data_IF_682215256465
#
_entry.id   IF_682215256465
#
_cell.length_a   1.000
_cell.length_b   1.000
_cell.length_c   1.000
_cell.angle_alpha   90.00
_cell.angle_beta   90.00
_cell.angle_gamma   90.00
#
_symmetry.space_group_name_H-M   'P 1'
#
loop_
_entity.id
_entity.type
_entity.pdbx_description
1 polymer ?
#
# COMPACT_ATOMS: atom_id res chain seq x y z
N UNK A 1 -15.36 -18.22 2.66
CA UNK A 1 -13.96 -18.19 2.36
C UNK A 1 -13.71 -17.50 1.31
N UNK A 2 -13.26 -16.31 1.04
CA UNK A 2 -13.64 -15.31 -0.16
C UNK A 2 -12.09 -15.99 -1.00
N UNK A 3 -11.85 -15.52 -1.97
CA UNK A 3 -10.72 -15.71 -2.85
C UNK A 3 -10.55 -14.68 -3.94
N UNK A 4 -9.64 -13.53 -3.90
CA UNK A 4 -9.33 -12.29 -4.82
C UNK A 4 -8.04 -12.73 -5.65
N UNK A 5 -8.08 -12.34 -6.59
CA UNK A 5 -6.99 -12.82 -7.41
C UNK A 5 -5.94 -11.49 -7.26
N UNK A 6 -7.17 -10.59 -7.27
CA UNK A 6 -6.15 -8.98 -6.99
C UNK A 6 -6.88 -7.85 -6.57
N UNK A 7 -6.32 -7.40 -5.06
CA UNK A 7 -6.80 -6.22 -4.95
C UNK A 7 -6.02 -5.18 -5.55
N UNK A 8 -7.24 -4.13 -5.59
CA UNK A 8 -6.34 -2.78 -5.66
C UNK A 8 -6.86 -2.07 -4.29
N UNK A 9 -6.22 -0.87 -3.70
CA UNK A 9 -6.57 -0.26 -2.63
C UNK A 9 -6.07 1.72 -2.72
N UNK A 10 -6.31 1.50 -1.94
CA UNK A 10 -5.95 3.16 -1.38
C UNK A 10 -5.30 3.08 -0.25
N UNK A 11 -4.70 3.77 0.58
CA UNK A 11 -3.76 3.78 2.40
C UNK A 11 -4.11 5.73 2.56
N UNK A 12 -4.26 5.10 3.24
CA UNK A 12 -4.28 6.77 4.58
C UNK A 12 -3.15 6.79 4.69
N UNK A 13 -1.37 5.94 4.56
CA UNK A 13 -0.34 6.52 4.84
C UNK A 13 0.61 5.26 4.33
N UNK A 14 1.83 5.33 4.17
CA UNK A 14 2.94 4.32 4.27
C UNK A 14 3.86 4.37 4.81
N UNK A 15 4.63 3.71 5.70
CA UNK A 15 5.65 3.63 6.75
C UNK A 15 6.79 2.79 6.06
N UNK A 16 7.86 2.94 7.23
CA UNK A 16 8.46 1.57 6.77
C UNK A 16 8.42 0.28 7.04
N UNK A 17 6.83 0.64 8.20
CA UNK A 17 5.90 -0.59 9.08
C UNK A 17 4.92 -0.96 8.53
N UNK A 18 4.61 -0.11 7.12
CA UNK A 18 3.91 -0.84 6.29
C UNK A 18 2.87 0.31 5.76
N UNK A 19 1.45 -0.81 6.07
CA UNK A 19 0.36 -0.12 4.95
C UNK A 19 -0.69 0.55 6.29
N UNK A 20 -0.95 1.80 6.29
CA UNK A 20 -2.26 2.42 7.46
C UNK A 20 -3.47 2.93 6.56
N UNK A 21 -4.26 2.70 7.26
CA UNK A 21 -5.73 3.54 7.23
C UNK A 21 -6.27 4.78 8.16
N UNK A 22 -6.60 5.98 7.75
CA UNK A 22 -7.07 6.65 8.99
C UNK A 22 -8.65 6.43 9.43
N UNK A 23 -9.51 5.22 8.51
CA UNK A 23 -10.45 4.87 9.21
C UNK A 23 -10.68 3.51 10.19
N UNK A 24 -10.09 3.55 11.35
CA UNK A 24 -9.96 2.17 12.00
C UNK A 24 -11.66 1.45 12.16
N UNK A 25 -13.02 1.58 11.55
CA UNK A 25 -13.99 0.44 11.03
C UNK A 25 -13.74 -0.29 9.94
N UNK A 26 -12.99 0.36 9.17
CA UNK A 26 -12.78 -0.60 7.48
C UNK A 26 -11.22 -1.21 8.11
N UNK A 27 -10.85 -1.09 9.09
CA UNK A 27 -9.46 -1.87 9.04
C UNK A 27 -9.80 -2.86 9.23
N UNK A 28 -10.62 -3.96 9.44
CA UNK A 28 -10.63 -5.14 9.94
C UNK A 28 -11.10 -5.73 8.52
N UNK A 29 -12.61 -5.03 7.75
CA UNK A 29 -12.14 -6.04 6.75
C UNK A 29 -10.94 -5.37 5.60
N UNK A 30 -10.65 -4.49 5.57
CA UNK A 30 -8.93 -4.47 4.47
C UNK A 30 -8.12 -5.55 5.18
N UNK A 31 -7.89 -5.48 6.60
CA UNK A 31 -7.16 -7.03 6.25
C UNK A 31 -7.89 -8.24 6.15
N UNK A 32 -8.76 -8.35 6.35
CA UNK A 32 -9.53 -10.04 5.75
C UNK A 32 -9.71 -9.49 3.89
N UNK A 33 -9.34 -8.55 3.31
CA UNK A 33 -8.91 -8.07 1.95
C UNK A 33 -7.51 -8.28 1.80
N UNK A 34 -6.77 -8.04 2.21
CA UNK A 34 -5.37 -8.15 2.19
C UNK A 34 -5.06 -9.50 2.20
N UNK A 35 -5.80 -10.27 3.26
CA UNK A 35 -5.57 -11.77 3.33
C UNK A 35 -6.01 -12.92 2.67
N UNK A 36 -7.25 -12.15 1.53
CA UNK A 36 -7.42 -13.15 0.56
C UNK A 36 -7.19 -12.68 -0.65
N UNK A 37 -6.16 -12.00 -0.32
CA UNK A 37 -5.39 -11.38 -2.36
C UNK A 37 -4.46 -12.02 -2.21
N UNK A 38 -4.37 -12.63 -3.68
CA UNK A 38 -3.21 -13.10 -4.18
C UNK A 38 -1.85 -12.47 -4.61
N UNK A 39 -2.57 -10.83 -5.25
CA UNK A 39 -1.63 -10.19 -5.89
C UNK A 39 -1.92 -8.50 -5.06
N UNK A 40 -1.63 -7.78 -4.38
CA UNK A 40 -1.98 -6.62 -3.65
C UNK A 40 -1.50 -5.10 -3.93
N UNK A 41 -1.98 -4.34 -4.85
CA UNK A 41 -1.87 -3.81 -5.66
C UNK A 41 -2.26 -2.45 -5.20
N UNK A 42 -1.45 -1.34 -4.37
CA UNK A 42 -1.94 0.14 -3.41
C UNK A 42 -1.92 0.84 -4.78
N UNK A 43 -2.67 1.93 -4.83
CA UNK A 43 -2.83 3.15 -6.12
C UNK A 43 -2.76 3.93 -5.04
N UNK A 44 -2.03 5.20 -4.97
CA UNK A 44 -1.81 6.18 -3.92
C UNK A 44 -0.49 7.40 -4.36
N UNK A 45 -1.22 8.66 -4.20
CA UNK A 45 -0.47 9.74 -4.08
C UNK A 45 1.03 9.70 -3.60
N UNK A 46 1.36 10.44 -3.86
CA UNK A 46 2.69 10.84 -3.17
C UNK A 46 2.97 11.41 -1.47
N UNK A 47 1.88 12.00 -1.61
CA UNK A 47 1.06 12.79 0.19
C UNK A 47 1.39 11.31 0.68
N UNK A 48 1.61 10.51 0.87
CA UNK A 48 1.28 9.47 1.38
C UNK A 48 2.24 9.14 2.30
N UNK A 49 3.25 8.52 1.33
CA UNK A 49 4.57 7.80 1.91
C UNK A 49 5.28 8.79 3.28
N UNK A 50 5.88 8.08 3.93
CA UNK A 50 6.45 8.34 5.26
C UNK A 50 5.36 8.93 5.92
N UNK A 51 3.90 8.94 5.95
CA UNK A 51 2.71 9.06 6.61
C UNK A 51 2.41 7.87 7.27
N UNK A 52 2.24 8.40 8.61
CA UNK A 52 1.83 7.04 9.62
C UNK A 52 -0.03 7.82 9.65
N UNK A 53 -0.85 6.73 9.52
CA UNK A 53 -2.20 7.08 10.06
C UNK A 53 -2.77 6.36 10.91
N UNK A 54 -3.95 6.21 11.66
CA UNK A 54 -4.64 5.85 12.59
C UNK A 54 -4.32 4.21 12.65
N UNK A 55 -4.63 3.30 11.76
CA UNK A 55 -4.55 2.02 12.03
C UNK A 55 -3.64 1.02 11.03
N UNK A 56 -2.42 0.44 11.16
CA UNK A 56 -1.89 -0.88 10.54
C UNK A 56 -2.78 -1.65 10.18
N UNK A 57 -2.81 -2.07 8.53
CA UNK A 57 -2.91 -3.16 8.31
C UNK A 57 -2.24 -4.15 7.58
N UNK A 58 -0.99 -3.91 7.32
CA UNK A 58 -0.18 -4.65 7.32
C UNK A 58 0.94 -4.37 6.30
N UNK A 59 2.56 -5.23 6.99
CA UNK A 59 3.48 -4.71 6.77
C UNK A 59 3.58 -4.99 5.41
N UNK A 60 5.04 -3.98 4.39
CA UNK A 60 5.30 -3.93 3.17
C UNK A 60 5.36 -5.46 2.38
N UNK A 61 5.72 -6.34 3.23
CA UNK A 61 5.57 -7.45 2.84
C UNK A 61 4.75 -7.98 2.01
N UNK A 62 3.36 -7.70 2.25
CA UNK A 62 2.29 -7.92 1.82
C UNK A 62 1.77 -7.39 0.85
N UNK A 63 2.60 -6.37 0.37
CA UNK A 63 2.65 -5.35 -1.10
C UNK A 63 3.01 -5.86 -2.21
N UNK A 64 2.90 -6.03 -3.48
CA UNK A 64 3.36 -6.33 -4.61
C UNK A 64 3.97 -5.67 -5.70
N UNK A 65 2.65 -4.30 -5.55
CA UNK A 65 2.67 -3.11 -6.60
C UNK A 65 2.52 -1.82 -6.14
N UNK A 66 2.69 -1.14 -6.19
CA UNK A 66 2.52 0.15 -5.79
C UNK A 66 2.26 1.17 -7.66
N UNK A 67 1.48 1.96 -7.64
CA UNK A 67 0.97 2.87 -8.30
C UNK A 67 0.97 4.10 -7.94
N UNK A 68 1.71 5.26 -8.60
CA UNK A 68 1.97 6.62 -7.67
C UNK A 68 2.51 7.90 -8.83
N UNK A 69 1.80 8.59 -8.48
CA UNK A 69 2.27 9.69 -9.16
C UNK A 69 3.72 10.09 -9.10
N UNK A 70 4.05 10.85 -10.09
CA UNK A 70 5.62 11.04 -10.47
C UNK A 70 6.79 11.90 -8.77
N UNK A 71 5.33 12.79 -7.75
CA UNK A 71 6.08 13.07 -6.77
C UNK A 71 6.83 12.25 -5.84
N UNK A 72 6.43 11.18 -5.64
CA UNK A 72 7.28 10.38 -4.76
C UNK A 72 8.93 10.35 -5.15
N UNK A 73 9.04 10.36 -3.82
CA UNK A 73 10.94 10.74 -3.71
C UNK A 73 11.75 9.66 -4.06
N UNK A 74 13.04 9.42 -4.23
CA UNK A 74 14.33 9.08 -4.54
C UNK A 74 14.44 8.03 -3.17
N UNK A 75 14.02 8.12 -2.19
CA UNK A 75 14.55 7.15 -0.89
C UNK A 75 13.36 6.53 -0.93
N UNK A 76 11.96 6.53 -0.97
CA UNK A 76 10.68 5.65 -1.65
C UNK A 76 10.96 4.83 -2.47
N UNK A 77 11.54 5.54 -3.63
CA UNK A 77 11.48 4.37 -4.75
C UNK A 77 12.86 3.16 -4.14
N UNK A 78 13.78 3.42 -3.62
CA UNK A 78 15.11 2.61 -3.46
C UNK A 78 14.23 1.52 -2.28
N UNK A 79 13.08 2.23 -0.91
CA UNK A 79 12.37 1.44 -0.30
C UNK A 79 11.51 0.48 -0.84
N UNK A 80 11.18 0.90 -1.75
CA UNK A 80 9.76 0.03 -2.04
C UNK A 80 11.21 -0.96 -3.28
N UNK A 81 11.95 -0.58 -3.99
CA UNK A 81 12.75 -1.51 -4.68
C UNK A 81 13.31 -2.39 -4.12
N UNK A 82 13.72 -2.39 -3.13
CA UNK A 82 14.72 -2.90 -1.73
C UNK A 82 13.63 -4.13 -1.26
N UNK A 83 12.41 -3.76 -0.98
CA UNK A 83 11.49 -4.67 -0.14
C UNK A 83 11.07 -5.74 -1.09
N UNK A 84 11.22 -5.47 -2.79
CA UNK A 84 10.86 -6.49 -3.49
C UNK A 84 9.59 -5.78 -4.27
N UNK A 85 8.92 -4.42 -3.65
CA UNK A 85 7.68 -4.00 -4.52
C UNK A 85 8.07 -3.42 -6.17
N UNK A 86 7.44 -4.05 -6.87
CA UNK A 86 6.84 -3.05 -8.37
C UNK A 86 6.15 -1.55 -7.92
N UNK A 87 7.27 -0.98 -8.63
CA UNK A 87 6.68 0.90 -8.72
C UNK A 87 6.67 0.88 -10.20
N UNK A 88 5.40 1.44 -10.10
CA UNK A 88 4.46 2.06 -11.56
C UNK A 88 4.36 3.46 -11.72
N UNK A 89 5.05 4.63 -12.25
CA UNK A 89 4.60 5.58 -11.89
C UNK A 89 3.78 6.23 -13.09
N UNK A 90 2.17 6.72 -12.32
CA UNK A 90 1.37 7.29 -13.64
C UNK A 90 1.91 8.75 -13.20
N UNK A 91 1.51 8.76 -14.89
CA UNK A 91 1.31 10.73 -14.90
C UNK A 91 -0.45 11.05 -15.23
N UNK A 92 -0.38 12.29 -14.49
CA UNK A 92 -1.40 12.96 -14.24
C UNK A 92 -2.09 13.93 -14.94
#
# INVERSE_FOLDING_TARGET
NIHVRRLFMSVGGITEQGLYNSNSLLADTERAMLAAAEEVIVVTDNSKFGHRALAHLCGLDRVHRVVADSGITGEWKDLLTNAGIALTIAEV
#
